data_IF_122703966530
#
_entry.id   IF_122703966530
#
_cell.length_a   1.000
_cell.length_b   1.000
_cell.length_c   1.000
_cell.angle_alpha   90.00
_cell.angle_beta   90.00
_cell.angle_gamma   90.00
#
_symmetry.space_group_name_H-M   'P 1'
#
loop_
_entity.id
_entity.type
_entity.pdbx_description
1 polymer ?
#
# COMPACT_ATOMS: atom_id res chain seq x y z
N UNK A 1 -47.59 -29.36 -0.74
CA UNK A 1 -47.37 -30.14 -1.58
C UNK A 1 -46.01 -29.18 -2.04
N UNK A 2 -45.22 -29.80 -1.37
CA UNK A 2 -43.83 -29.27 -2.04
C UNK A 2 -43.35 -30.40 -2.55
N UNK A 3 -42.12 -29.90 -3.83
CA UNK A 3 -41.25 -30.87 -4.60
C UNK A 3 -39.88 -30.90 -3.70
N UNK A 4 -39.46 -32.31 -3.45
CA UNK A 4 -38.44 -31.81 -3.39
C UNK A 4 -37.15 -32.47 -4.42
N UNK A 5 -36.71 -31.74 -5.07
CA UNK A 5 -35.70 -32.03 -6.12
C UNK A 5 -34.27 -31.33 -6.48
N UNK A 6 -34.41 -30.61 -4.98
CA UNK A 6 -32.82 -29.50 -5.34
C UNK A 6 -31.95 -30.20 -4.94
N UNK A 7 -32.21 -31.34 -3.82
CA UNK A 7 -31.18 -31.52 -3.22
C UNK A 7 -30.26 -32.85 -3.37
N UNK A 8 -31.01 -33.37 -4.26
CA UNK A 8 -30.28 -34.91 -5.14
C UNK A 8 -28.92 -34.28 -6.35
N UNK A 9 -29.45 -33.82 -7.00
CA UNK A 9 -28.46 -33.10 -7.91
C UNK A 9 -26.84 -32.94 -7.13
N UNK A 10 -26.98 -32.36 -6.14
CA UNK A 10 -25.45 -31.46 -5.78
C UNK A 10 -24.87 -33.33 -4.95
N UNK A 11 -25.29 -33.77 -4.40
CA UNK A 11 -25.09 -35.17 -3.89
C UNK A 11 -24.95 -36.30 -4.88
N UNK A 12 -25.32 -36.22 -6.07
CA UNK A 12 -24.86 -36.59 -7.34
C UNK A 12 -23.61 -36.50 -8.08
N UNK A 13 -23.40 -35.05 -7.99
CA UNK A 13 -22.45 -34.31 -9.36
C UNK A 13 -20.94 -34.66 -7.96
N UNK A 14 -21.64 -34.70 -6.27
CA UNK A 14 -20.16 -34.97 -5.98
C UNK A 14 -19.65 -36.62 -5.66
N UNK A 15 -20.62 -37.31 -5.55
CA UNK A 15 -20.55 -38.56 -5.72
C UNK A 15 -19.68 -39.28 -6.93
N UNK A 16 -20.15 -38.38 -7.78
CA UNK A 16 -19.65 -39.08 -9.54
C UNK A 16 -17.87 -38.47 -9.08
N UNK A 17 -18.01 -37.06 -8.56
CA UNK A 17 -16.42 -37.04 -8.76
C UNK A 17 -15.56 -37.24 -7.69
N UNK A 18 -16.21 -37.70 -6.63
CA UNK A 18 -15.37 -38.37 -5.40
C UNK A 18 -14.94 -40.06 -6.19
N UNK A 19 -16.50 -40.40 -7.01
CA UNK A 19 -15.59 -41.85 -8.01
C UNK A 19 -14.77 -41.71 -9.12
N UNK A 20 -14.66 -39.83 -9.53
CA UNK A 20 -13.43 -39.94 -10.45
C UNK A 20 -12.06 -39.95 -9.67
N UNK A 21 -12.00 -39.42 -8.71
CA UNK A 21 -10.81 -39.41 -8.01
C UNK A 21 -10.21 -40.78 -7.57
N UNK A 22 -11.13 -41.72 -7.09
CA UNK A 22 -11.15 -43.07 -6.65
C UNK A 22 -10.59 -43.63 -7.42
N UNK A 23 -11.41 -43.85 -9.03
CA UNK A 23 -11.08 -43.94 -10.53
C UNK A 23 -10.07 -43.98 -10.70
N UNK A 24 -8.98 -42.51 -10.49
CA UNK A 24 -7.90 -41.73 -10.94
C UNK A 24 -6.38 -42.93 -9.59
N UNK A 25 -7.33 -43.46 -8.80
CA UNK A 25 -6.18 -44.36 -7.84
C UNK A 25 -6.07 -45.61 -9.05
N UNK A 26 -6.76 -46.18 -9.56
CA UNK A 26 -6.88 -47.52 -10.31
C UNK A 26 -6.68 -47.27 -11.70
N UNK A 27 -6.23 -46.40 -12.32
CA UNK A 27 -5.47 -46.59 -13.82
C UNK A 27 -3.96 -46.47 -14.02
N UNK A 28 -3.60 -47.20 -12.96
CA UNK A 28 -2.24 -47.33 -13.27
C UNK A 28 -1.23 -48.01 -14.34
N UNK A 29 -2.60 -48.50 -15.40
CA UNK A 29 -1.85 -49.15 -16.54
C UNK A 29 -2.13 -48.16 -17.87
N UNK A 30 -1.00 -47.95 -18.79
CA UNK A 30 -1.56 -46.72 -19.46
C UNK A 30 -1.55 -47.48 -20.68
N UNK A 31 -2.67 -47.64 -21.35
CA UNK A 31 -4.43 -47.69 -21.87
C UNK A 31 -5.15 -47.26 -22.24
N UNK A 32 -5.74 -46.58 -23.04
CA UNK A 32 -6.71 -46.19 -23.09
C UNK A 32 -7.66 -46.43 -24.01
N UNK A 33 -8.56 -46.91 -23.37
CA UNK A 33 -9.93 -47.28 -23.83
C UNK A 33 -11.21 -47.24 -22.63
N UNK A 34 -12.02 -47.07 -22.57
CA UNK A 34 -12.88 -46.97 -23.97
C UNK A 34 -13.73 -45.38 -24.14
N UNK A 35 -14.24 -45.12 -25.01
CA UNK A 35 -14.69 -44.24 -26.12
C UNK A 35 -16.26 -43.83 -25.91
N UNK A 36 -16.84 -44.54 -24.52
CA UNK A 36 -18.47 -44.82 -24.99
C UNK A 36 -19.37 -44.30 -23.44
N UNK A 37 -18.93 -43.28 -22.62
CA UNK A 37 -19.86 -42.68 -22.44
C UNK A 37 -19.06 -40.77 -22.38
N UNK A 38 -19.39 -40.42 -23.41
CA UNK A 38 -19.83 -39.07 -23.45
C UNK A 38 -20.54 -38.61 -24.90
N UNK A 39 -21.29 -39.40 -25.40
CA UNK A 39 -22.09 -39.77 -27.24
C UNK A 39 -24.20 -39.73 -26.36
N UNK A 40 -23.98 -39.49 -25.58
CA UNK A 40 -25.81 -39.61 -25.42
C UNK A 40 -26.34 -38.12 -24.74
N UNK A 41 -25.92 -36.83 -24.65
CA UNK A 41 -27.01 -35.93 -24.86
C UNK A 41 -26.76 -34.40 -25.63
N UNK A 42 -27.58 -34.75 -27.28
CA UNK A 42 -27.54 -33.72 -28.04
C UNK A 42 -28.15 -32.03 -27.20
N UNK A 43 -27.17 -31.31 -27.24
CA UNK A 43 -27.37 -30.05 -26.50
C UNK A 43 -26.02 -29.56 -26.94
N UNK A 44 -25.51 -28.92 -28.04
CA UNK A 44 -24.27 -28.57 -28.74
C UNK A 44 -24.30 -27.08 -27.34
N UNK A 45 -23.04 -27.71 -26.82
CA UNK A 45 -22.55 -26.40 -25.86
C UNK A 45 -21.42 -25.90 -26.73
N UNK A 46 -21.77 -24.89 -27.54
CA UNK A 46 -20.35 -24.48 -28.34
C UNK A 46 -19.49 -23.66 -27.40
N UNK A 47 -18.22 -24.47 -27.01
CA UNK A 47 -17.08 -24.10 -25.94
C UNK A 47 -16.50 -22.99 -26.44
N UNK A 48 -17.41 -21.54 -26.09
CA UNK A 48 -17.54 -20.37 -25.98
C UNK A 48 -17.26 -19.80 -24.55
N UNK A 49 -16.88 -20.30 -23.48
CA UNK A 49 -16.97 -19.96 -22.34
C UNK A 49 -15.66 -18.72 -22.75
N UNK A 50 -16.12 -17.71 -23.46
CA UNK A 50 -14.57 -16.49 -23.36
C UNK A 50 -14.38 -16.12 -22.08
N UNK A 51 -13.32 -17.04 -21.19
CA UNK A 51 -12.66 -16.29 -20.12
C UNK A 51 -11.42 -15.66 -20.48
N UNK A 52 -11.68 -14.04 -20.05
CA UNK A 52 -11.23 -13.14 -19.89
C UNK A 52 -9.45 -13.38 -19.33
N UNK A 53 -8.49 -14.78 -19.52
CA UNK A 53 -7.19 -15.09 -19.10
C UNK A 53 -6.31 -13.79 -19.77
N UNK A 54 -6.56 -12.50 -20.01
CA UNK A 54 -5.89 -11.63 -20.99
C UNK A 54 -4.53 -11.86 -20.26
N UNK A 55 -4.15 -12.04 -19.74
CA UNK A 55 -2.85 -11.78 -19.03
C UNK A 55 -1.82 -13.00 -18.87
N UNK A 56 -2.44 -14.25 -19.13
CA UNK A 56 -1.52 -15.12 -18.93
C UNK A 56 -1.26 -16.39 -19.73
N UNK A 57 -0.52 -16.26 -20.77
CA UNK A 57 0.12 -17.46 -21.84
C UNK A 57 -0.06 -19.27 -20.59
N UNK A 58 -1.27 -19.32 -21.08
CA UNK A 58 -1.70 -20.55 -20.46
C UNK A 58 -0.62 -21.53 -21.36
N UNK A 59 0.32 -21.75 -20.07
CA UNK A 59 1.47 -23.09 -19.99
C UNK A 59 0.99 -24.37 -20.21
N UNK A 60 -0.05 -24.67 -21.31
CA UNK A 60 -0.87 -26.05 -21.43
C UNK A 60 -0.40 -27.21 -21.81
N UNK A 61 1.00 -26.53 -23.08
CA UNK A 61 1.25 -27.38 -23.29
C UNK A 61 2.72 -28.47 -23.02
N UNK A 62 2.73 -28.29 -21.54
CA UNK A 62 3.78 -29.02 -20.72
C UNK A 62 3.02 -30.02 -19.09
N UNK A 63 2.18 -29.13 -18.76
CA UNK A 63 1.86 -29.53 -17.43
C UNK A 63 1.11 -31.28 -17.68
N UNK A 64 0.85 -31.69 -16.43
CA UNK A 64 0.39 -32.55 -16.46
C UNK A 64 -0.88 -32.90 -16.34
N UNK A 65 -1.95 -33.38 -17.12
CA UNK A 65 -3.29 -33.42 -17.16
C UNK A 65 -3.98 -33.62 -15.91
N UNK A 66 -3.62 -34.06 -14.91
CA UNK A 66 -3.84 -34.61 -13.60
C UNK A 66 -3.86 -33.06 -13.02
N UNK A 67 -3.07 -32.36 -13.23
CA UNK A 67 -2.51 -30.58 -12.32
C UNK A 67 -3.51 -29.98 -13.00
N UNK A 68 -3.78 -30.06 -14.53
CA UNK A 68 -4.41 -28.85 -15.17
C UNK A 68 -6.24 -29.27 -14.81
N UNK A 69 -6.72 -30.53 -14.81
CA UNK A 69 -8.31 -30.55 -13.38
C UNK A 69 -8.08 -30.45 -12.27
N UNK A 70 -7.10 -30.57 -11.49
CA UNK A 70 -7.47 -30.73 -10.64
C UNK A 70 -7.48 -28.85 -10.04
N UNK A 71 -6.39 -27.58 -11.02
CA UNK A 71 -6.77 -26.38 -11.46
C UNK A 71 -7.76 -26.00 -11.66
N UNK A 72 -8.67 -26.49 -12.65
CA UNK A 72 -9.95 -26.21 -13.25
C UNK A 72 -11.30 -26.64 -11.89
N UNK A 73 -10.63 -27.57 -11.15
CA UNK A 73 -12.01 -27.84 -9.81
C UNK A 73 -11.95 -26.85 -9.00
N UNK A 74 -10.43 -26.12 -8.73
CA UNK A 74 -10.37 -25.39 -7.94
C UNK A 74 -10.60 -24.14 -8.11
N UNK A 75 -10.70 -23.76 -9.51
CA UNK A 75 -11.55 -22.24 -9.98
C UNK A 75 -13.07 -22.18 -9.86
N UNK A 76 -13.56 -23.25 -9.26
CA UNK A 76 -15.06 -23.36 -9.22
C UNK A 76 -15.29 -23.50 -7.38
N UNK A 77 -16.12 -22.60 -7.08
CA UNK A 77 -16.66 -22.43 -5.59
C UNK A 77 -16.76 -23.60 -4.94
N UNK A 78 -17.41 -24.42 -5.79
CA UNK A 78 -17.62 -26.21 -4.65
C UNK A 78 -16.60 -26.39 -4.71
N UNK A 79 -15.45 -26.98 -5.97
CA UNK A 79 -14.87 -28.01 -5.91
C UNK A 79 -13.38 -27.12 -5.51
N UNK A 80 -13.22 -25.85 -5.25
CA UNK A 80 -12.46 -25.21 -4.18
C UNK A 80 -12.79 -26.00 -2.82
N UNK A 81 -13.69 -25.95 -2.26
CA UNK A 81 -14.32 -25.96 -0.76
C UNK A 81 -14.04 -27.61 -0.75
N UNK A 82 -14.23 -28.45 -1.79
CA UNK A 82 -13.85 -29.68 -1.69
C UNK A 82 -12.65 -30.23 -1.80
N UNK A 83 -11.50 -29.27 -2.57
CA UNK A 83 -10.10 -29.88 -2.40
C UNK A 83 -9.72 -29.22 -1.04
N UNK A 84 -9.92 -28.53 -0.38
CA UNK A 84 -9.87 -27.86 1.18
C UNK A 84 -10.29 -28.73 1.89
N UNK A 85 -11.72 -29.42 2.40
CA UNK A 85 -11.50 -30.46 3.18
C UNK A 85 -11.01 -31.82 2.63
N UNK A 86 -10.76 -32.08 1.52
CA UNK A 86 -9.74 -33.28 1.22
C UNK A 86 -8.40 -32.93 1.78
N UNK A 87 -7.80 -32.09 1.64
CA UNK A 87 -6.47 -31.59 2.50
C UNK A 87 -6.69 -31.50 4.06
N UNK A 88 -7.70 -31.00 4.33
CA UNK A 88 -8.10 -30.85 5.79
C UNK A 88 -8.35 -32.67 6.96
N UNK A 89 -8.95 -33.54 5.77
CA UNK A 89 -9.50 -34.69 5.92
C UNK A 89 -7.94 -35.77 5.63
N UNK A 90 -7.38 -35.65 4.72
CA UNK A 90 -6.25 -36.23 4.08
C UNK A 90 -5.08 -36.21 5.18
N UNK A 91 -4.12 -37.19 5.32
CA UNK A 91 -3.01 -37.36 6.22
C UNK A 91 -1.88 -36.80 4.86
N UNK A 92 -1.08 -35.99 5.24
CA UNK A 92 0.44 -35.27 4.49
C UNK A 92 0.79 -35.59 3.86
N UNK A 93 1.33 -36.83 3.62
CA UNK A 93 1.69 -37.97 2.58
C UNK A 93 0.72 -38.86 1.84
N UNK A 94 -0.50 -38.32 2.15
CA UNK A 94 -1.63 -39.16 0.97
C UNK A 94 -1.27 -38.66 -0.57
N UNK A 95 -1.28 -39.71 -1.50
CA UNK A 95 -1.49 -39.48 -2.88
C UNK A 95 -2.53 -38.61 -3.23
N UNK A 96 -3.40 -38.43 -2.54
CA UNK A 96 -4.31 -36.88 -2.73
C UNK A 96 -3.77 -35.26 -2.40
N UNK A 97 -2.92 -35.51 -1.06
CA UNK A 97 -2.72 -34.15 -1.02
C UNK A 97 -1.19 -34.19 -1.77
N UNK A 98 -0.32 -35.02 -2.56
CA UNK A 98 0.50 -35.28 -3.13
C UNK A 98 -0.06 -34.39 -4.28
N UNK A 99 -0.97 -34.99 -5.17
CA UNK A 99 -1.59 -34.87 -5.89
C UNK A 99 -2.08 -33.22 -6.48
N UNK A 100 -2.64 -32.85 -4.82
CA UNK A 100 -3.10 -31.56 -4.72
C UNK A 100 -1.62 -30.51 -4.63
N UNK A 101 -0.65 -30.89 -3.92
CA UNK A 101 0.19 -29.99 -3.78
C UNK A 101 1.00 -30.03 -5.08
N UNK A 102 0.81 -31.12 -5.94
CA UNK A 102 2.05 -30.66 -7.13
C UNK A 102 1.27 -29.77 -8.58
N UNK A 103 -0.55 -29.89 -8.28
CA UNK A 103 -1.10 -29.00 -9.13
C UNK A 103 -1.26 -27.87 -8.59
N UNK A 104 -0.82 -27.75 -7.11
CA UNK A 104 -0.85 -25.88 -6.68
C UNK A 104 0.75 -25.58 -7.35
N UNK A 105 1.73 -26.27 -7.16
CA UNK A 105 2.88 -26.09 -7.39
C UNK A 105 3.21 -25.84 -8.77
N UNK A 106 2.76 -26.47 -10.27
CA UNK A 106 2.65 -26.30 -11.32
C UNK A 106 1.86 -24.81 -11.92
N UNK A 107 0.57 -24.74 -11.17
CA UNK A 107 -0.07 -23.75 -11.47
C UNK A 107 -0.06 -22.21 -10.03
N UNK A 108 1.05 -22.27 -9.47
CA UNK A 108 1.03 -21.45 -8.79
C UNK A 108 0.76 -20.12 -7.81
N UNK A 109 1.39 -19.70 -9.39
CA UNK A 109 1.01 -18.12 -9.33
C UNK A 109 -1.10 -17.89 -9.78
N UNK A 110 -1.03 -18.33 -10.50
CA UNK A 110 -2.45 -18.99 -11.25
C UNK A 110 -3.83 -19.18 -9.59
N UNK A 111 -3.04 -20.28 -8.97
CA UNK A 111 -3.88 -20.34 -7.59
C UNK A 111 -3.78 -19.40 -6.32
N UNK A 112 -2.97 -19.00 -6.38
CA UNK A 112 -2.70 -17.65 -5.64
C UNK A 112 -3.54 -16.73 -6.06
N UNK A 113 -4.03 -16.47 -7.28
CA UNK A 113 -4.79 -14.99 -7.72
C UNK A 113 -6.16 -15.29 -8.20
N UNK A 114 -6.04 -16.21 -8.08
CA UNK A 114 -8.13 -16.55 -8.87
C UNK A 114 -8.72 -16.65 -7.57
N UNK A 115 -10.07 -16.05 -7.59
CA UNK A 115 -11.13 -15.73 -6.24
C UNK A 115 -11.32 -16.97 -5.71
N UNK A 116 -11.17 -18.28 -5.99
CA UNK A 116 -11.43 -19.74 -5.20
C UNK A 116 -10.16 -20.04 -4.63
N UNK A 117 -9.15 -20.65 -6.42
CA UNK A 117 -8.36 -21.27 -5.93
C UNK A 117 -7.19 -20.87 -4.80
N UNK A 118 -7.19 -19.40 -4.56
CA UNK A 118 -6.29 -19.35 -3.73
C UNK A 118 -6.80 -19.77 -2.12
N UNK A 119 -7.73 -20.15 -1.80
CA UNK A 119 -7.93 -20.61 -0.53
C UNK A 119 -7.64 -21.94 -0.33
N UNK A 120 -7.66 -22.96 -1.94
CA UNK A 120 -6.61 -24.14 -2.05
C UNK A 120 -5.12 -23.84 -1.55
N UNK A 121 -4.85 -22.78 -2.02
CA UNK A 121 -3.65 -22.67 -1.55
C UNK A 121 -3.10 -22.33 -0.48
N UNK A 122 -4.19 -21.69 0.37
CA UNK A 122 -3.85 -21.00 1.43
C UNK A 122 -3.88 -22.14 2.73
N UNK A 123 -5.00 -23.66 2.05
CA UNK A 123 -5.24 -24.24 2.99
C UNK A 123 -3.32 -25.37 3.15
N UNK A 124 -3.37 -25.85 1.54
CA UNK A 124 -2.18 -26.17 1.32
C UNK A 124 -1.05 -25.69 2.10
N UNK A 125 -0.53 -24.70 2.05
CA UNK A 125 0.64 -24.09 2.86
C UNK A 125 -0.16 -24.22 4.52
N UNK A 126 -0.82 -24.30 5.03
CA UNK A 126 -1.16 -24.45 6.28
C UNK A 126 -1.05 -26.02 6.70
N UNK A 127 -1.57 -26.64 5.99
CA UNK A 127 -0.95 -28.15 6.56
C UNK A 127 0.15 -28.89 5.84
N UNK A 128 0.85 -28.20 5.02
CA UNK A 128 2.05 -28.67 4.19
C UNK A 128 3.33 -28.91 5.32
N UNK A 129 3.91 -29.92 5.32
CA UNK A 129 5.38 -30.04 5.88
C UNK A 129 6.16 -28.73 5.56
N UNK A 130 7.07 -28.61 6.09
CA UNK A 130 8.43 -27.38 6.12
C UNK A 130 8.93 -28.32 4.03
N UNK A 131 9.43 -29.37 4.06
CA UNK A 131 10.07 -29.52 2.24
C UNK A 131 9.13 -28.73 1.35
N UNK A 132 7.83 -28.87 1.48
CA UNK A 132 6.95 -28.58 0.49
C UNK A 132 6.74 -27.17 0.71
N UNK A 133 6.96 -26.39 1.88
CA UNK A 133 6.20 -25.08 2.00
C UNK A 133 7.98 -24.30 1.94
N UNK A 134 9.02 -25.18 1.76
CA UNK A 134 10.53 -24.59 1.12
C UNK A 134 10.61 -24.90 -0.52
N UNK A 135 9.71 -25.53 -0.84
CA UNK A 135 9.55 -25.62 -2.06
C UNK A 135 9.31 -24.57 -3.03
N UNK A 136 7.61 -24.08 -2.43
CA UNK A 136 6.88 -23.18 -2.75
C UNK A 136 7.79 -21.94 -3.01
N UNK A 137 8.55 -21.16 -1.15
CA UNK A 137 8.80 -20.25 -1.03
C UNK A 137 10.40 -20.36 -2.28
N UNK A 138 11.05 -21.25 -2.54
CA UNK A 138 12.22 -21.07 -3.25
C UNK A 138 11.47 -20.74 -4.89
N UNK A 139 10.34 -21.26 -5.44
CA UNK A 139 9.92 -21.25 -7.04
C UNK A 139 9.22 -19.26 -6.31
N UNK A 140 8.51 -18.79 -5.36
CA UNK A 140 7.81 -17.68 -5.53
C UNK A 140 9.10 -16.88 -5.10
N UNK A 141 10.53 -16.67 -4.81
CA UNK A 141 11.44 -16.23 -4.53
C UNK A 141 12.33 -16.37 -5.95
N UNK A 142 12.39 -17.21 -6.57
CA UNK A 142 13.25 -17.25 -7.51
C UNK A 142 13.44 -15.58 -8.97
N UNK A 143 14.44 -15.42 -9.23
CA UNK A 143 14.46 -14.40 -10.12
C UNK A 143 13.47 -14.70 -11.77
N UNK A 144 13.47 -15.67 -11.73
CA UNK A 144 12.92 -16.25 -13.29
C UNK A 144 11.18 -15.99 -12.84
N UNK A 145 10.73 -15.87 -11.61
CA UNK A 145 9.44 -15.28 -11.33
C UNK A 145 9.26 -14.49 -11.13
N UNK A 146 9.97 -13.48 -11.07
CA UNK A 146 9.49 -11.71 -10.45
C UNK A 146 8.58 -11.18 -10.71
N UNK A 147 8.29 -11.18 -12.06
CA UNK A 147 7.10 -10.94 -12.81
C UNK A 147 5.53 -11.15 -12.33
N UNK A 148 5.93 -12.40 -12.45
CA UNK A 148 4.81 -13.38 -11.70
C UNK A 148 4.31 -13.19 -10.56
N UNK A 149 5.43 -12.81 -9.47
CA UNK A 149 5.35 -12.60 -8.23
C UNK A 149 4.51 -10.80 -7.81
N UNK A 150 5.04 -10.02 -8.42
CA UNK A 150 5.20 -9.10 -8.90
C UNK A 150 3.56 -8.74 -9.28
N UNK A 151 3.18 -9.58 -10.29
CA UNK A 151 1.72 -9.52 -10.60
C UNK A 151 0.84 -10.32 -9.06
N UNK A 152 0.76 -11.22 -8.61
CA UNK A 152 0.44 -11.88 -7.81
C UNK A 152 0.20 -10.54 -6.33
N UNK A 153 1.38 -10.21 -6.01
CA UNK A 153 1.02 -9.20 -5.13
C UNK A 153 0.43 -7.92 -5.18
N UNK A 154 0.06 -8.05 -6.49
CA UNK A 154 -0.83 -6.82 -7.10
C UNK A 154 -2.49 -6.98 -7.08
N UNK A 155 -2.39 -8.16 -6.98
CA UNK A 155 -3.91 -9.14 -7.49
C UNK A 155 -4.24 -8.64 -5.62
N UNK A 156 -5.69 -8.86 -5.27
CA UNK A 156 -6.12 -8.93 -4.11
C UNK A 156 -6.61 -10.13 -3.51
N UNK A 157 -6.35 -11.36 -3.98
CA UNK A 157 -5.97 -12.48 -3.58
C UNK A 157 -4.58 -13.29 -3.59
N UNK A 158 -4.09 -12.82 -4.39
CA UNK A 158 -2.83 -12.81 -4.24
C UNK A 158 -1.99 -12.48 -3.39
N UNK A 159 -2.37 -11.05 -3.09
CA UNK A 159 -2.12 -10.62 -1.88
C UNK A 159 -2.02 -10.82 -0.24
N UNK A 160 -3.61 -11.75 -0.43
CA UNK A 160 -4.08 -12.59 0.43
C UNK A 160 -3.28 -13.73 1.21
N UNK A 161 -2.88 -14.56 -0.24
CA UNK A 161 -2.25 -15.19 -0.10
C UNK A 161 -0.69 -15.29 0.38
N UNK A 162 -0.32 -13.98 -0.66
CA UNK A 162 1.49 -13.70 0.43
C UNK A 162 1.28 -13.41 1.77
N UNK A 163 0.48 -12.56 2.25
CA UNK A 163 0.35 -12.31 3.66
C UNK A 163 0.09 -13.58 4.68
N UNK A 164 -1.01 -14.42 4.09
CA UNK A 164 -1.33 -15.93 4.70
C UNK A 164 0.50 -16.65 5.03
N UNK A 165 0.88 -16.53 3.82
CA UNK A 165 2.20 -17.27 3.43
C UNK A 165 3.26 -16.38 4.41
N UNK A 166 3.24 -15.43 4.64
CA UNK A 166 4.44 -14.27 5.52
C UNK A 166 4.04 -15.04 7.41
N UNK A 167 2.65 -14.40 7.24
CA UNK A 167 2.48 -15.45 9.04
C UNK A 167 2.99 -16.42 9.06
N UNK A 168 2.82 -17.47 8.45
CA UNK A 168 3.33 -18.44 8.59
C UNK A 168 4.62 -19.02 8.42
N UNK A 169 5.68 -18.23 7.51
CA UNK A 169 6.82 -18.59 7.81
C UNK A 169 7.23 -17.40 8.74
N UNK A 170 6.92 -16.52 9.65
CA UNK A 170 7.27 -15.50 10.14
C UNK A 170 8.31 -16.04 11.65
N UNK A 171 7.93 -17.36 11.87
CA UNK A 171 8.99 -18.16 12.80
C UNK A 171 10.23 -19.27 12.45
N UNK A 172 9.81 -18.97 10.77
CA UNK A 172 10.50 -19.53 9.58
C UNK A 172 11.94 -19.28 9.24
N UNK A 173 13.55 -19.82 8.92
CA UNK A 173 14.24 -18.53 8.03
C UNK A 173 13.70 -18.79 6.42
N UNK A 174 13.22 -19.62 6.28
CA UNK A 174 12.27 -19.45 4.87
C UNK A 174 11.61 -17.94 4.77
N UNK A 175 11.67 -17.21 5.31
CA UNK A 175 11.08 -15.53 5.75
C UNK A 175 11.88 -15.16 4.84
N UNK A 176 13.15 -15.22 4.83
CA UNK A 176 14.31 -14.64 4.55
C UNK A 176 14.49 -14.11 3.17
N UNK A 177 13.84 -15.44 2.29
CA UNK A 177 13.80 -15.20 0.99
C UNK A 177 12.39 -14.49 -0.04
N UNK A 178 11.65 -14.06 0.72
CA UNK A 178 10.43 -13.72 0.97
C UNK A 178 10.05 -12.30 1.39
N UNK A 179 10.82 -11.56 1.92
CA UNK A 179 11.36 -10.63 2.52
C UNK A 179 12.83 -9.81 1.55
N UNK A 180 13.61 -10.59 1.16
CA UNK A 180 14.67 -10.25 -0.11
C UNK A 180 13.82 -9.91 -0.92
N UNK A 181 12.72 -10.79 -1.46
CA UNK A 181 11.80 -10.71 -2.65
C UNK A 181 11.13 -9.12 -2.68
N UNK A 182 10.52 -9.63 -1.35
CA UNK A 182 9.93 -8.10 -1.53
C UNK A 182 10.61 -6.98 -1.40
N UNK A 183 11.67 -6.70 -0.27
CA UNK A 183 12.89 -5.61 -0.65
C UNK A 183 12.91 -5.18 -1.92
N UNK A 184 13.30 -5.91 -3.19
CA UNK A 184 13.76 -5.90 -4.60
C UNK A 184 12.28 -5.05 -4.98
N UNK A 185 11.08 -5.42 -4.46
CA UNK A 185 9.96 -4.84 -5.42
C UNK A 185 9.28 -3.34 -4.61
N UNK A 186 9.81 -3.26 -3.54
CA UNK A 186 9.49 -2.40 -2.61
C UNK A 186 8.99 -1.42 -3.18
N UNK A 187 9.30 -0.55 -4.41
CA UNK A 187 8.61 0.60 -5.17
C UNK A 187 7.55 0.17 -5.90
N UNK A 188 7.86 -0.76 -6.43
CA UNK A 188 6.63 -1.47 -7.30
C UNK A 188 5.47 -1.55 -6.25
N UNK A 189 5.20 -2.57 -4.83
CA UNK A 189 4.55 -2.68 -4.48
C UNK A 189 3.80 -1.63 -3.32
N UNK A 190 4.48 -0.85 -3.02
CA UNK A 190 4.04 0.94 -2.47
C UNK A 190 3.18 1.85 -3.12
N UNK A 191 3.63 1.70 -4.64
CA UNK A 191 2.39 2.14 -5.17
C UNK A 191 0.95 1.55 -5.89
N UNK A 192 0.66 0.34 -5.13
CA UNK A 192 -0.51 -0.34 -5.36
C UNK A 192 -1.11 -0.54 -3.83
N UNK A 193 -2.45 -0.61 -4.00
CA UNK A 193 -3.15 -1.24 -2.80
C UNK A 193 -2.89 -2.09 -2.08
N UNK A 194 -2.88 -3.53 -2.65
CA UNK A 194 -2.53 -4.66 -2.79
C UNK A 194 -0.95 -4.93 -2.64
N UNK A 195 0.06 -4.11 -2.92
CA UNK A 195 1.30 -4.33 -2.79
C UNK A 195 1.64 -3.77 -1.34
N UNK A 196 1.57 -2.16 -1.43
CA UNK A 196 1.51 -1.94 -0.26
C UNK A 196 1.16 -2.44 1.13
N UNK A 197 -0.55 -2.75 1.42
CA UNK A 197 -0.60 -3.57 2.09
C UNK A 197 -0.15 -5.06 2.27
N UNK A 198 0.76 -5.67 1.44
CA UNK A 198 1.93 -6.86 2.20
C UNK A 198 3.29 -6.28 2.75
N UNK A 199 3.69 -5.10 1.97
CA UNK A 199 4.96 -4.77 3.02
C UNK A 199 4.36 -3.99 4.38
N UNK A 200 3.57 -3.22 4.71
CA UNK A 200 3.00 -3.30 6.06
C UNK A 200 2.00 -4.61 6.37
N UNK A 201 2.26 -5.74 6.24
CA UNK A 201 1.87 -6.80 6.99
C UNK A 201 3.01 -6.76 7.40
N UNK A 202 3.90 -7.46 6.77
CA UNK A 202 5.19 -7.55 7.25
C UNK A 202 5.94 -6.96 8.33
N UNK A 203 5.41 -5.26 8.56
CA UNK A 203 5.97 -4.26 9.60
C UNK A 203 4.70 -4.54 10.99
N UNK A 204 3.65 -5.62 10.53
CA UNK A 204 3.07 -6.02 11.47
C UNK A 204 3.01 -7.44 12.35
N UNK A 205 3.74 -7.99 11.68
CA UNK A 205 3.88 -9.46 11.87
C UNK A 205 5.60 -9.98 12.14
N UNK A 206 6.58 -9.23 11.53
CA UNK A 206 7.61 -9.75 11.44
C UNK A 206 8.38 -8.83 13.09
N UNK A 207 9.82 -9.39 13.23
CA UNK A 207 10.48 -9.51 14.09
C UNK A 207 11.65 -7.94 13.25
N UNK A 208 11.86 -6.92 14.56
CA UNK A 208 12.87 -5.96 13.41
C UNK A 208 14.07 -6.90 12.83
N UNK A 209 14.33 -7.49 13.10
CA UNK A 209 15.74 -7.99 12.39
C UNK A 209 15.70 -8.58 11.16
N UNK A 210 14.21 -8.82 11.15
CA UNK A 210 13.36 -9.93 9.72
C UNK A 210 13.25 -8.43 8.74
N UNK A 211 12.91 -7.65 9.23
CA UNK A 211 12.17 -6.54 8.13
C UNK A 211 13.39 -5.41 7.64
N UNK A 212 14.89 -5.33 8.07
CA UNK A 212 15.82 -4.44 8.22
C UNK A 212 15.84 -4.31 6.30
N UNK A 213 15.88 -5.35 5.80
CA UNK A 213 15.77 -5.36 4.30
C UNK A 213 15.03 -4.29 3.82
N UNK A 214 13.51 -4.53 3.71
CA UNK A 214 12.33 -3.46 3.46
C UNK A 214 12.79 -2.01 4.03
N UNK A 215 13.47 -2.00 5.14
CA UNK A 215 13.96 -0.57 5.89
C UNK A 215 14.96 -0.15 4.98
N UNK A 216 15.87 -0.90 4.61
CA UNK A 216 16.72 -0.47 3.29
C UNK A 216 16.15 -0.03 2.26
N UNK A 217 15.33 -1.00 1.62
CA UNK A 217 14.66 -0.90 0.31
C UNK A 217 13.68 1.00 0.49
N UNK A 218 12.91 0.93 1.78
CA UNK A 218 12.16 2.04 1.47
C UNK A 218 13.39 3.21 1.89
N UNK A 219 14.22 3.14 2.39
CA UNK A 219 15.34 4.03 2.71
C UNK A 219 16.01 4.61 0.72
N UNK A 220 15.98 3.53 0.13
CA UNK A 220 16.44 4.09 -1.18
C UNK A 220 15.38 4.42 -2.11
N UNK A 221 14.01 4.14 -1.52
CA UNK A 221 13.18 4.84 -2.94
C UNK A 221 11.98 5.40 -1.97
N UNK A 222 12.23 5.98 -1.15
CA UNK A 222 11.38 7.01 -0.29
C UNK A 222 10.91 7.92 -1.59
N UNK A 223 11.72 8.68 -1.96
CA UNK A 223 11.56 9.81 -2.53
C UNK A 223 10.19 9.92 -3.91
N UNK A 224 10.82 8.44 -4.71
CA UNK A 224 10.04 8.33 -5.60
C UNK A 224 8.49 8.09 -5.16
N UNK A 225 8.57 6.62 -4.11
CA UNK A 225 7.31 6.35 -3.93
C UNK A 225 6.57 7.70 -3.37
N UNK A 226 6.76 8.28 -2.65
CA UNK A 226 6.52 9.92 -2.11
C UNK A 226 6.05 10.91 -3.09
N UNK A 227 6.81 10.73 -4.39
CA UNK A 227 6.02 11.34 -5.35
C UNK A 227 4.93 11.10 -6.21
N UNK A 228 4.69 9.51 -5.96
CA UNK A 228 3.21 8.93 -6.27
C UNK A 228 2.33 9.06 -5.74
N UNK A 229 1.08 9.08 -6.79
CA UNK A 229 0.01 9.21 -6.39
C UNK A 229 -1.04 8.32 -5.25
N UNK A 230 -0.61 7.19 -5.41
CA UNK A 230 -0.85 5.66 -4.05
C UNK A 230 0.18 5.77 -3.67
N UNK A 231 1.43 5.97 -3.85
CA UNK A 231 2.75 6.00 -3.26
C UNK A 231 2.89 6.51 -1.95
N UNK A 232 2.44 8.03 -1.84
CA UNK A 232 2.14 8.43 -0.72
C UNK A 232 1.14 8.35 0.27
N UNK A 233 0.26 7.75 -0.14
CA UNK A 233 -0.23 7.85 0.86
C UNK A 233 0.17 6.07 1.68
N UNK A 234 0.68 5.26 0.98
CA UNK A 234 1.37 4.04 1.17
C UNK A 234 2.68 4.67 2.52
N UNK A 235 3.35 5.42 2.06
CA UNK A 235 4.70 6.33 2.85
C UNK A 235 4.19 6.66 4.04
N UNK A 236 3.06 7.51 3.83
CA UNK A 236 2.37 7.65 5.38
C UNK A 236 2.06 6.45 6.33
N UNK A 237 1.16 5.70 5.54
CA UNK A 237 1.07 4.37 6.65
C UNK A 237 2.02 3.93 7.00
N UNK A 238 3.43 3.68 6.40
CA UNK A 238 4.92 3.25 6.38
C UNK A 238 5.12 3.73 7.77
N UNK A 239 5.42 5.15 7.29
CA UNK A 239 6.03 5.92 8.20
C UNK A 239 5.53 5.65 10.04
N UNK A 240 3.93 5.54 9.66
CA UNK A 240 3.06 5.49 10.88
C UNK A 240 3.42 4.24 11.75
N UNK A 241 3.86 3.18 10.73
CA UNK A 241 3.58 1.88 11.44
C UNK A 241 5.49 1.10 11.74
N UNK A 242 6.41 2.28 11.39
CA UNK A 242 7.83 1.99 11.51
C UNK A 242 8.31 1.68 13.00
N UNK A 243 9.23 1.09 13.67
CA UNK A 243 9.77 0.58 14.84
C UNK A 243 11.34 0.78 14.47
N UNK A 244 11.92 1.11 15.59
CA UNK A 244 13.38 1.03 15.79
C UNK A 244 14.44 1.77 15.06
N UNK A 245 15.77 1.68 14.95
CA UNK A 245 16.26 2.95 14.83
C UNK A 245 16.47 3.09 13.50
N UNK A 246 16.03 2.42 12.48
CA UNK A 246 15.79 2.58 10.74
C UNK A 246 14.74 3.56 10.99
N UNK A 247 14.01 3.71 11.58
CA UNK A 247 12.43 4.82 11.42
C UNK A 247 13.08 6.35 11.84
N UNK A 248 14.20 6.28 12.43
CA UNK A 248 15.03 7.20 12.54
C UNK A 248 15.83 8.08 11.27
N UNK A 249 16.45 7.04 10.92
CA UNK A 249 16.92 7.27 9.79
C UNK A 249 16.16 7.85 8.33
N UNK A 250 15.38 7.33 7.64
CA UNK A 250 14.33 7.23 6.99
C UNK A 250 13.90 9.11 7.35
N UNK A 251 13.37 8.74 8.69
CA UNK A 251 12.32 10.45 8.66
C UNK A 251 13.67 11.40 8.36
N UNK A 252 15.33 11.21 8.70
CA UNK A 252 16.15 12.06 8.56
C UNK A 252 16.23 12.33 7.04
N UNK A 253 16.09 11.44 5.95
CA UNK A 253 16.60 11.43 4.51
C UNK A 253 15.05 12.05 4.29
N UNK A 254 13.86 12.08 4.76
CA UNK A 254 12.82 12.68 4.63
C UNK A 254 12.71 14.35 4.85
N UNK A 255 12.95 14.45 5.90
CA UNK A 255 13.94 16.02 6.32
C UNK A 255 14.56 16.59 5.43
N UNK A 256 15.75 16.10 5.15
CA UNK A 256 16.81 16.35 4.40
C UNK A 256 16.18 16.73 2.71
N UNK A 257 15.15 16.63 2.42
CA UNK A 257 14.21 16.37 1.06
C UNK A 257 13.43 17.23 1.06
N UNK A 258 12.71 17.76 2.02
CA UNK A 258 11.95 18.56 2.30
C UNK A 258 11.28 19.63 1.36
N UNK A 259 12.24 20.33 0.97
CA UNK A 259 12.19 21.60 0.14
C UNK A 259 11.62 20.80 -1.27
N UNK A 260 11.94 19.84 -1.93
CA UNK A 260 11.60 19.21 -3.20
C UNK A 260 10.37 18.72 -2.91
N UNK A 261 10.02 17.71 -1.51
CA UNK A 261 9.12 16.97 -1.80
C UNK A 261 7.93 17.71 -1.08
N UNK A 262 8.35 19.29 -0.17
CA UNK A 262 6.89 20.22 -0.34
C UNK A 262 6.45 21.08 -1.69
N UNK A 263 7.39 20.86 -2.42
CA UNK A 263 7.13 21.54 -4.09
C UNK A 263 6.21 20.43 -5.01
N UNK A 264 5.67 19.22 -4.48
CA UNK A 264 5.47 17.91 -4.98
C UNK A 264 3.86 17.63 -4.53
N UNK A 265 3.07 17.45 -5.63
CA UNK A 265 2.30 17.46 -5.68
C UNK A 265 1.48 16.28 -5.08
N UNK A 266 2.27 15.32 -4.40
CA UNK A 266 1.83 14.35 -3.14
C UNK A 266 3.00 14.38 -2.54
N UNK A 267 4.22 14.55 -2.42
CA UNK A 267 5.43 14.73 -1.87
C UNK A 267 5.34 15.21 -0.15
N UNK A 268 4.43 16.76 -0.54
CA UNK A 268 3.75 17.97 0.57
C UNK A 268 2.81 16.98 1.77
N UNK A 269 2.21 15.91 1.32
CA UNK A 269 1.50 15.00 1.98
C UNK A 269 2.79 14.29 3.34
N UNK A 270 3.52 13.59 2.56
CA UNK A 270 4.63 13.02 3.56
C UNK A 270 5.80 13.99 4.52
N UNK A 271 5.84 15.14 3.84
CA UNK A 271 6.30 16.05 4.79
C UNK A 271 5.01 16.62 5.86
N UNK A 272 4.37 16.57 5.66
CA UNK A 272 3.29 17.16 6.81
C UNK A 272 3.44 15.85 7.32
N UNK A 273 2.99 14.58 7.15
CA UNK A 273 2.97 13.39 7.86
C UNK A 273 4.14 13.48 9.09
N UNK A 274 5.62 14.08 8.99
CA UNK A 274 6.77 14.28 9.96
C UNK A 274 6.51 15.23 10.49
N UNK A 275 5.58 16.43 10.05
CA UNK A 275 5.09 17.06 11.02
C UNK A 275 4.17 16.45 12.02
N UNK A 276 2.78 15.83 11.71
CA UNK A 276 1.86 15.46 12.60
C UNK A 276 2.60 14.27 13.72
N UNK A 277 3.48 13.36 13.46
CA UNK A 277 4.25 12.88 14.08
C UNK A 277 4.64 13.47 15.44
N UNK A 278 4.21 14.81 15.53
CA UNK A 278 4.83 15.40 16.47
C UNK A 278 5.95 15.33 17.55
N UNK A 279 6.94 14.48 16.56
CA UNK A 279 8.52 14.40 17.08
C UNK A 279 8.96 15.79 17.27
N UNK A 280 10.01 16.66 17.92
CA UNK A 280 10.17 17.49 18.53
C UNK A 280 11.27 17.70 17.36
N UNK A 281 12.38 16.72 17.41
CA UNK A 281 14.03 16.69 16.73
C UNK A 281 13.38 17.09 14.98
N UNK A 282 12.50 15.80 14.48
CA UNK A 282 12.19 15.73 13.01
C UNK A 282 11.20 16.82 12.36
N UNK A 283 10.67 17.50 13.40
CA UNK A 283 9.99 19.04 13.43
C UNK A 283 11.02 20.25 13.31
N UNK A 284 12.10 20.18 13.99
CA UNK A 284 12.94 20.70 14.05
C UNK A 284 13.40 20.60 12.45
N UNK A 285 14.36 19.64 12.09
CA UNK A 285 15.68 19.63 11.22
C UNK A 285 14.18 19.92 9.61
N UNK A 286 12.99 19.33 9.88
CA UNK A 286 12.41 20.08 8.61
C UNK A 286 12.11 21.37 8.66
N UNK A 287 12.22 22.27 9.61
CA UNK A 287 11.96 23.49 9.56
C UNK A 287 13.39 24.25 8.91
N UNK A 288 14.52 23.81 10.02
CA UNK A 288 16.06 23.79 9.22
C UNK A 288 15.94 23.43 7.95
N UNK A 289 15.76 23.08 6.93
CA UNK A 289 15.95 22.30 5.44
C UNK A 289 15.02 23.35 5.15
N UNK A 290 13.32 24.01 5.39
CA UNK A 290 13.07 24.74 4.56
C UNK A 290 13.14 26.15 4.82
N UNK A 291 14.37 26.34 5.85
CA UNK A 291 14.66 28.16 6.25
C UNK A 291 15.27 28.71 4.78
N UNK A 292 14.40 29.45 4.79
CA UNK A 292 14.90 30.71 3.35
C UNK A 292 13.91 30.03 2.28
N UNK A 293 13.13 29.63 2.61
CA UNK A 293 12.18 28.70 1.55
C UNK A 293 10.61 29.17 1.91
N UNK A 294 10.47 29.90 3.40
CA UNK A 294 8.92 29.91 3.42
C UNK A 294 7.99 30.71 2.55
N UNK A 295 8.47 32.03 2.05
CA UNK A 295 8.18 33.28 1.48
C UNK A 295 7.93 32.19 -0.19
N UNK A 296 8.32 31.51 -0.98
CA UNK A 296 8.46 31.04 -1.68
C UNK A 296 7.61 29.72 -1.92
N UNK A 297 7.70 28.94 -1.10
CA UNK A 297 6.70 27.85 -0.53
C UNK A 297 5.41 28.35 -0.45
N UNK A 298 4.85 29.60 0.22
CA UNK A 298 3.66 30.22 0.41
C UNK A 298 3.11 30.58 -0.80
N UNK A 299 3.74 30.74 -1.52
CA UNK A 299 3.10 31.06 -3.37
C UNK A 299 2.94 29.87 -3.73
N UNK A 300 3.15 28.23 -3.61
CA UNK A 300 2.70 27.44 -3.94
C UNK A 300 1.85 26.61 -3.75
N UNK A 301 1.18 26.32 -4.94
CA UNK A 301 -0.57 25.36 -4.34
C UNK A 301 -0.08 24.12 -2.77
N UNK A 302 0.73 23.85 -3.50
CA UNK A 302 1.64 22.72 -2.31
C UNK A 302 2.39 22.93 -1.24
N UNK A 303 3.57 23.67 -1.42
CA UNK A 303 4.16 24.48 -0.40
C UNK A 303 3.53 25.18 0.40
N UNK A 304 2.48 25.72 0.16
CA UNK A 304 1.58 26.98 0.98
C UNK A 304 0.97 25.37 2.23
N UNK A 305 0.31 24.28 1.45
CA UNK A 305 0.02 23.58 2.82
C UNK A 305 0.87 22.78 4.04
N UNK A 306 2.11 23.37 3.38
CA UNK A 306 3.59 22.44 4.69
C UNK A 306 3.35 23.89 5.67
N UNK A 307 3.90 25.17 5.18
CA UNK A 307 4.26 26.27 5.86
C UNK A 307 3.47 26.33 6.67
N UNK A 308 1.64 26.37 6.58
CA UNK A 308 0.74 26.24 7.04
C UNK A 308 0.50 25.26 8.20
N UNK A 309 0.69 24.07 7.92
CA UNK A 309 0.74 23.01 8.67
C UNK A 309 1.59 23.63 9.91
N UNK A 310 3.05 23.74 9.63
CA UNK A 310 4.15 24.03 10.40
C UNK A 310 3.61 25.02 11.19
N UNK A 311 2.78 26.38 10.97
CA UNK A 311 2.23 27.51 11.38
C UNK A 311 1.08 27.44 12.83
N UNK A 312 0.50 26.11 12.01
CA UNK A 312 -0.70 25.35 12.77
C UNK A 312 -0.31 24.43 14.18
N UNK A 313 0.91 24.31 14.55
CA UNK A 313 1.70 23.37 15.55
C UNK A 313 1.48 23.75 16.40
N UNK A 314 0.87 23.42 17.61
CA UNK A 314 0.51 23.96 19.07
C UNK A 314 1.55 23.01 19.78
N UNK A 315 2.24 22.22 19.55
CA UNK A 315 3.17 21.14 20.27
C UNK A 315 4.04 21.84 20.59
N UNK A 316 4.65 22.95 19.18
CA UNK A 316 6.41 23.18 19.08
C UNK A 316 6.33 24.78 19.31
N UNK A 317 5.66 25.75 20.01
CA UNK A 317 5.81 27.09 20.13
C UNK A 317 7.16 27.69 20.36
N UNK A 318 7.35 28.97 19.38
CA UNK A 318 8.56 29.67 20.62
C UNK A 318 9.19 30.23 19.04
N UNK A 319 11.04 29.37 19.03
CA UNK A 319 11.86 29.96 18.14
C UNK A 319 11.92 29.36 16.40
N UNK A 320 10.72 28.34 16.25
CA UNK A 320 10.72 27.49 15.06
C UNK A 320 9.36 28.70 14.72
N UNK A 321 8.32 29.07 14.99
CA UNK A 321 7.02 30.08 14.59
C UNK A 321 8.04 31.15 14.33
N UNK A 322 8.81 32.02 15.18
CA UNK A 322 9.59 32.90 14.94
C UNK A 322 10.80 32.67 13.52
N UNK A 323 11.13 31.52 13.58
CA UNK A 323 11.66 31.78 11.87
C UNK A 323 10.57 32.00 10.89
N UNK A 324 9.61 31.37 10.49
CA UNK A 324 9.35 31.20 9.24
C UNK A 324 8.77 32.85 9.81
N UNK A 325 8.30 33.61 10.39
CA UNK A 325 7.30 35.08 10.58
C UNK A 325 8.84 36.08 10.49
N UNK A 326 9.75 35.47 11.03
CA UNK A 326 10.97 36.69 10.45
C UNK A 326 11.56 36.13 9.31
N UNK A 327 10.78 35.46 8.18
CA UNK A 327 11.52 35.51 7.03
C UNK A 327 10.48 36.18 6.30
N UNK A 328 8.87 36.19 6.73
CA UNK A 328 8.21 37.66 6.15
C UNK A 328 8.75 38.78 6.63
N UNK A 329 8.98 38.94 7.71
CA UNK A 329 9.32 40.30 8.34
C UNK A 329 10.57 40.99 7.58
N UNK A 330 11.74 39.94 6.77
CA UNK A 330 12.71 40.17 5.92
C UNK A 330 12.37 40.57 4.51
N UNK A 331 11.32 39.93 4.14
CA UNK A 331 10.36 39.47 3.02
C UNK A 331 10.09 40.67 2.18
N UNK A 332 10.94 41.39 1.28
CA UNK A 332 10.19 42.70 0.21
C UNK A 332 8.79 41.92 -0.20
N UNK A 333 8.61 40.98 -0.25
CA UNK A 333 7.35 40.12 -1.05
C UNK A 333 6.62 39.91 0.07
N UNK A 334 6.36 40.01 1.28
CA UNK A 334 5.31 39.61 2.31
C UNK A 334 4.29 40.65 1.65
N UNK A 335 3.90 41.53 0.42
CA UNK A 335 2.77 42.42 0.19
C UNK A 335 2.38 41.30 -1.09
N UNK A 336 3.35 40.82 -1.81
CA UNK A 336 2.99 39.62 -2.79
C UNK A 336 2.11 38.14 -2.18
N UNK A 337 2.80 38.29 -1.31
CA UNK A 337 2.82 36.98 -0.48
C UNK A 337 1.09 37.12 -0.32
N UNK A 338 1.13 37.90 0.60
CA UNK A 338 -0.63 38.19 1.18
C UNK A 338 -1.76 38.76 0.31
N UNK A 339 -1.41 38.69 -1.22
CA UNK A 339 -2.25 38.87 -2.59
C UNK A 339 -2.52 37.84 -3.22
N UNK A 340 -1.12 36.41 -2.85
CA UNK A 340 -1.35 35.32 -3.44
C UNK A 340 -2.83 34.53 -3.54
N UNK A 341 -3.13 33.92 -4.48
CA UNK A 341 -4.03 32.97 -4.22
C UNK A 341 -4.13 31.47 -2.89
N UNK A 342 -2.67 31.11 -2.68
CA UNK A 342 -2.46 30.52 -1.95
C UNK A 342 -1.73 31.32 -0.34
N UNK A 343 -0.69 32.04 -0.74
CA UNK A 343 0.03 32.61 0.19
C UNK A 343 -0.97 33.18 1.64
N UNK A 344 -2.06 34.02 0.90
CA UNK A 344 -2.81 34.86 1.69
C UNK A 344 -3.37 33.92 2.56
N UNK A 345 -3.87 32.70 2.62
CA UNK A 345 -3.91 31.92 3.82
C UNK A 345 -2.46 31.27 4.61
N UNK A 346 -1.10 31.14 4.24
CA UNK A 346 -0.58 31.67 5.06
C UNK A 346 -0.17 32.80 5.81
N UNK A 347 -0.49 34.22 5.22
CA UNK A 347 -0.26 35.02 6.05
C UNK A 347 -1.71 35.50 7.20
N UNK A 348 -2.85 34.79 6.68
CA UNK A 348 -3.77 34.99 7.45
C UNK A 348 -3.61 33.89 8.78
N UNK A 349 -2.84 32.71 8.45
CA UNK A 349 -2.22 31.43 9.70
C UNK A 349 -1.58 31.80 10.56
N UNK A 350 -0.32 32.93 9.96
CA UNK A 350 0.77 33.52 10.96
C UNK A 350 0.02 34.27 11.74
N UNK A 351 -1.13 35.59 11.10
CA UNK A 351 -1.41 36.28 12.36
C UNK A 351 -2.04 35.73 13.29
N UNK A 352 -2.81 34.96 12.37
CA UNK A 352 -3.71 33.92 14.02
C UNK A 352 -2.80 33.37 14.78
N UNK A 353 -1.55 32.58 14.60
CA UNK A 353 -0.66 32.17 15.53
C UNK A 353 -0.49 33.34 16.33
N UNK A 354 0.80 33.96 15.52
CA UNK A 354 1.31 35.32 16.64
C UNK A 354 0.05 35.97 17.08
N UNK A 355 -0.57 35.98 16.75
CA UNK A 355 -2.12 37.46 17.77
C UNK A 355 -2.40 36.32 18.84
N UNK A 356 -2.20 34.76 18.65
CA UNK A 356 -2.52 33.85 19.88
C UNK A 356 -1.15 33.66 21.01
N UNK A 357 -0.02 33.45 20.65
CA UNK A 357 0.88 32.88 21.18
C UNK A 357 2.04 33.24 21.12
N UNK A 358 2.70 34.82 20.53
CA UNK A 358 3.31 36.33 20.60
C UNK A 358 2.69 37.35 19.89
N UNK A 359 2.05 38.28 20.74
CA UNK A 359 1.53 39.57 20.66
C UNK A 359 2.39 40.52 19.61
N UNK A 360 3.71 40.40 20.15
CA UNK A 360 4.91 41.25 19.83
C UNK A 360 5.11 40.91 18.01
N UNK A 361 5.03 39.87 17.85
CA UNK A 361 5.52 39.25 16.40
C UNK A 361 4.43 39.88 15.90
N UNK A 362 3.40 39.34 16.35
CA UNK A 362 2.09 39.63 15.56
C UNK A 362 1.85 41.04 15.01
N UNK A 363 2.40 41.98 16.43
CA UNK A 363 2.28 43.45 15.76
C UNK A 363 2.96 43.82 14.92
N UNK A 364 4.67 43.13 15.05
CA UNK A 364 5.53 43.61 14.03
C UNK A 364 4.84 43.32 12.52
N UNK A 365 4.67 42.09 12.42
CA UNK A 365 3.93 41.90 11.00
C UNK A 365 2.69 42.46 10.54
N UNK A 366 1.85 43.07 11.28
CA UNK A 366 0.89 44.44 11.04
C UNK A 366 1.91 45.27 10.81
N UNK A 367 2.74 45.84 10.75
CA UNK A 367 3.03 47.29 11.20
C UNK A 367 4.24 47.09 9.78
N UNK A 368 4.64 45.61 9.28
CA UNK A 368 5.70 45.30 8.18
C UNK A 368 4.56 45.51 7.37
N UNK A 369 3.73 45.08 7.26
CA UNK A 369 2.30 44.63 5.80
C UNK A 369 1.85 46.28 6.05
N UNK A 370 1.63 46.93 6.90
CA UNK A 370 0.82 48.61 6.62
C UNK A 370 1.92 49.30 6.23
N UNK A 371 3.15 49.31 6.21
CA UNK A 371 4.41 49.70 5.81
C UNK A 371 4.52 49.60 4.27
N UNK A 372 4.35 48.72 3.40
CA UNK A 372 4.22 48.01 1.99
C UNK A 372 3.68 49.38 1.29
N UNK A 373 3.99 49.54 0.03
CA UNK A 373 3.54 50.83 -0.46
C UNK A 373 2.35 49.79 -1.45
N UNK A 374 1.44 50.49 -1.59
CA UNK A 374 0.37 50.03 -1.93
C UNK A 374 -1.16 48.60 -1.24
N UNK A 375 -0.68 49.13 0.38
CA UNK A 375 -1.02 47.96 1.19
C UNK A 375 -2.84 48.17 0.82
N UNK A 376 -3.23 49.27 0.61
CA UNK A 376 -4.90 49.63 0.12
C UNK A 376 -4.87 48.49 -0.92
N UNK A 377 -3.82 47.97 -1.80
CA UNK A 377 -4.44 47.02 -2.73
C UNK A 377 -5.00 45.83 -2.27
N UNK A 378 -4.61 45.41 -0.82
CA UNK A 378 -5.16 44.10 -0.07
C UNK A 378 -6.72 44.53 -0.23
N UNK A 379 -7.53 45.86 -0.02
CA UNK A 379 -8.96 45.59 0.23
C UNK A 379 -9.48 44.43 -0.66
N UNK A 380 -8.92 44.04 -1.98
CA UNK A 380 -9.67 43.44 -2.82
C UNK A 380 -8.93 42.24 -3.44
N UNK A 381 -9.73 41.12 -4.19
CA UNK A 381 -9.40 39.53 -4.29
C UNK A 381 -8.57 39.03 -3.37
N UNK A 382 -7.57 38.22 -3.38
CA UNK A 382 -7.34 37.33 -2.62
C UNK A 382 -6.52 37.86 -1.07
N UNK A 383 -6.21 39.21 -1.29
CA UNK A 383 -5.67 39.51 -0.06
C UNK A 383 -6.44 40.58 0.90
N UNK A 384 -7.92 40.80 0.37
CA UNK A 384 -9.39 41.09 1.32
C UNK A 384 -9.49 40.66 2.88
N UNK A 385 -8.99 39.35 2.49
CA UNK A 385 -8.81 38.82 4.04
C UNK A 385 -8.02 38.81 4.51
N UNK A 386 -7.03 39.25 4.52
CA UNK A 386 -5.75 39.82 5.12
C UNK A 386 -5.71 40.66 5.96
N UNK A 387 -6.34 42.10 4.63
CA UNK A 387 -6.82 43.00 5.33
C UNK A 387 -7.88 43.21 6.36
N UNK A 388 -8.83 42.65 5.96
CA UNK A 388 -10.12 42.76 7.19
C UNK A 388 -9.70 42.02 8.45
N UNK A 389 -9.00 41.03 8.42
CA UNK A 389 -8.54 40.04 9.52
C UNK A 389 -7.30 41.62 10.13
N UNK A 390 -6.91 42.65 9.26
CA UNK A 390 -5.58 43.66 10.55
C UNK A 390 -6.78 44.47 11.04
N UNK A 391 -7.89 44.82 10.12
CA UNK A 391 -8.79 46.01 10.62
C UNK A 391 -9.19 45.62 12.02
N UNK A 392 -10.02 44.71 11.60
CA UNK A 392 -11.03 43.84 12.91
C UNK A 392 -9.63 44.13 13.99
N UNK A 393 -8.46 43.77 13.72
CA UNK A 393 -7.59 43.57 14.78
C UNK A 393 -7.37 45.32 15.90
N UNK A 394 -7.27 46.39 15.02
CA UNK A 394 -7.35 47.46 15.50
C UNK A 394 -8.33 48.09 15.83
N UNK A 395 -9.54 47.27 16.18
CA UNK A 395 -10.85 47.52 16.90
C UNK A 395 -11.18 47.34 18.73
N UNK A 396 -10.10 46.52 18.98
CA UNK A 396 -9.55 46.12 20.58
C UNK A 396 -8.86 47.16 21.16
N UNK A 397 -9.51 47.50 21.96
CA UNK A 397 -8.58 48.47 22.91
C UNK A 397 -7.75 48.13 23.50
N UNK A 398 -6.36 48.54 23.39
CA UNK A 398 -5.25 48.23 24.12
C UNK A 398 -5.64 48.43 25.95
N UNK A 399 -6.08 47.33 26.09
CA UNK A 399 -6.07 47.33 28.00
C UNK A 399 -4.44 48.63 28.08
N UNK A 400 -4.87 49.08 28.49
CA UNK A 400 -3.77 50.29 29.32
C UNK A 400 -2.85 49.41 30.84
#
# INVERSE_FOLDING_TARGET
MENPTSASNSSASVQNLSLSLSNLQLNNNGIWADDNILMSNNGGLSMSSSINHSNWSFRGSQANPLDSMIFVLATSESGSKYLQELLLSSEDDSRIADNIFYAVFDFLFEFMTDQFAHNVFIELISSTKYNRLQLITLKLASESQRDLFLMASSNNYGASSIKKLIKLLSISPLIADIVSTLSHLFEHLMITTSGSSIVLHCLQVLKIHQIELIYQAAMHNFYKVSCHQQGCFSMKIFINKMSGPRTQQLLFLICQNSVALSKDPYGNFVVQEVIELGNPKFFELTCLALKGQFVDLSMMKFGSHVVEKIMKNNKFEGTIIGQVVNEFLNSNRILKVAKDRFGNYVIQTALIKTMRVNRLMYLRLVMRLKQQEGFDSLKFGYGKSVYNFIKASSSFPTCS
#
